data_IF_687284995035
#
_entry.id   IF_687284995035
#
_cell.length_a   1.000
_cell.length_b   1.000
_cell.length_c   1.000
_cell.angle_alpha   90.00
_cell.angle_beta   90.00
_cell.angle_gamma   90.00
#
_symmetry.space_group_name_H-M   'P 1'
#
loop_
_entity.id
_entity.type
_entity.pdbx_description
1 polymer ?
#
# COMPACT_ATOMS: atom_id res chain seq x y z
N UNK A 1 9.40 18.79 3.30
CA UNK A 1 8.78 19.06 2.04
C UNK A 1 6.93 18.11 2.81
N UNK A 2 6.17 18.70 2.08
CA UNK A 2 5.10 17.99 1.93
C UNK A 2 5.13 16.95 0.51
N UNK A 3 4.13 15.61 0.80
CA UNK A 3 3.75 15.06 -0.88
C UNK A 3 2.83 14.90 -1.26
N UNK A 4 2.78 15.24 -2.51
CA UNK A 4 0.96 14.85 -3.06
C UNK A 4 1.03 13.82 -3.58
N UNK A 5 -0.34 12.71 -4.22
CA UNK A 5 -0.96 11.92 -4.74
C UNK A 5 0.28 11.81 -6.18
N UNK A 6 0.11 13.15 -7.02
CA UNK A 6 0.83 13.49 -8.28
C UNK A 6 2.21 12.89 -7.92
N UNK A 7 2.88 13.42 -6.99
CA UNK A 7 4.33 12.92 -6.57
C UNK A 7 4.39 11.48 -6.55
N UNK A 8 3.90 10.94 -5.73
CA UNK A 8 3.58 9.48 -5.32
C UNK A 8 3.74 8.60 -7.22
N UNK A 9 2.56 9.56 -7.66
CA UNK A 9 2.23 8.75 -9.10
C UNK A 9 3.13 9.21 -9.95
N UNK A 10 4.19 10.17 -10.33
CA UNK A 10 5.50 10.27 -11.11
C UNK A 10 6.44 8.94 -10.42
N UNK A 11 6.52 9.27 -9.18
CA UNK A 11 7.87 7.77 -8.60
C UNK A 11 7.57 6.77 -9.21
N UNK A 12 6.15 6.37 -9.16
CA UNK A 12 5.94 5.08 -9.79
C UNK A 12 5.87 5.02 -11.17
N UNK A 13 5.15 5.66 -12.07
CA UNK A 13 5.81 6.28 -13.60
C UNK A 13 7.12 5.93 -13.69
N UNK A 14 8.23 6.56 -13.18
CA UNK A 14 9.52 6.53 -12.80
C UNK A 14 10.01 5.38 -12.87
N UNK A 15 9.58 4.18 -12.70
CA UNK A 15 9.84 2.78 -12.12
C UNK A 15 8.95 1.47 -12.91
N UNK A 16 8.56 1.84 -14.48
CA UNK A 16 7.26 1.35 -14.97
C UNK A 16 7.74 -0.29 -14.94
N UNK A 17 9.39 -1.16 -14.59
CA UNK A 17 9.23 -2.70 -13.92
C UNK A 17 8.63 -2.92 -13.10
N UNK A 18 7.65 -1.92 -12.06
CA UNK A 18 7.52 -2.68 -11.10
C UNK A 18 5.32 -2.15 -10.94
N UNK A 19 5.21 -1.86 -12.32
CA UNK A 19 3.76 -1.67 -12.65
C UNK A 19 3.56 -2.79 -13.70
N UNK A 20 2.44 -4.03 -13.47
CA UNK A 20 1.82 -4.61 -13.59
C UNK A 20 0.87 -4.53 -14.91
N UNK A 21 1.28 -5.13 -16.29
CA UNK A 21 0.53 -4.62 -17.77
C UNK A 21 -0.52 -4.47 -17.34
N UNK A 22 -0.94 -3.13 -18.15
CA UNK A 22 -2.92 -3.06 -18.31
C UNK A 22 -3.16 -2.50 -17.36
N UNK A 23 -2.42 -1.68 -16.53
CA UNK A 23 -2.88 -0.24 -15.53
C UNK A 23 -2.83 0.65 -16.56
N UNK A 24 -3.91 1.35 -16.56
CA UNK A 24 -4.12 2.90 -16.79
C UNK A 24 -4.00 3.67 -15.56
N UNK A 25 -3.55 5.22 -16.17
CA UNK A 25 -3.27 5.86 -15.20
C UNK A 25 -4.16 6.75 -13.86
N UNK A 26 -5.51 6.13 -14.41
CA UNK A 26 -6.41 6.05 -13.27
C UNK A 26 -6.35 5.21 -12.53
N UNK A 27 -6.01 3.57 -12.79
CA UNK A 27 -6.08 2.33 -12.06
C UNK A 27 -4.97 2.53 -10.76
N UNK A 28 -3.83 3.19 -11.37
CA UNK A 28 -2.53 3.66 -10.62
C UNK A 28 -2.91 4.55 -9.66
N UNK A 29 -3.65 5.83 -9.74
CA UNK A 29 -4.13 6.41 -8.75
C UNK A 29 -5.47 5.88 -7.60
N UNK A 30 -5.96 5.38 -8.29
CA UNK A 30 -7.03 4.52 -7.06
C UNK A 30 -5.94 3.83 -6.61
N UNK A 31 -4.69 2.40 -6.96
CA UNK A 31 -4.07 2.33 -5.84
C UNK A 31 -3.59 3.09 -4.64
N UNK A 32 -3.05 4.74 -5.08
CA UNK A 32 -2.31 5.07 -4.44
C UNK A 32 -3.14 5.97 -4.04
N UNK A 33 -4.24 6.61 -3.92
CA UNK A 33 -5.37 6.89 -2.97
C UNK A 33 -5.71 5.57 -1.52
N UNK A 34 -5.74 4.43 -2.38
CA UNK A 34 -6.01 3.24 -1.30
C UNK A 34 -5.13 3.04 -0.44
N UNK A 35 -3.69 3.03 -1.16
CA UNK A 35 -2.27 2.83 -0.08
C UNK A 35 -2.16 4.22 0.96
N UNK A 36 -2.64 4.95 0.40
CA UNK A 36 -2.15 7.00 1.12
C UNK A 36 -3.48 6.16 2.85
N UNK A 37 -4.57 5.67 2.43
CA UNK A 37 -5.85 5.23 3.43
C UNK A 37 -4.70 4.19 4.11
N UNK A 38 -4.12 3.62 4.08
CA UNK A 38 -4.07 2.15 4.70
C UNK A 38 -2.34 2.80 5.69
N UNK A 39 -1.54 3.71 5.27
CA UNK A 39 -0.70 3.81 5.41
C UNK A 39 -0.50 5.05 6.44
N UNK A 40 -2.01 5.77 6.62
CA UNK A 40 -1.87 6.60 7.43
C UNK A 40 -3.06 6.08 8.71
N UNK A 41 -3.79 4.97 8.77
CA UNK A 41 -4.15 4.33 9.02
C UNK A 41 -3.36 3.61 10.30
N UNK A 42 -2.61 3.30 9.44
CA UNK A 42 -1.44 2.33 10.04
C UNK A 42 -0.39 3.22 11.07
N UNK A 43 0.02 4.50 10.64
CA UNK A 43 0.90 5.57 11.19
C UNK A 43 0.10 6.44 12.37
N UNK A 44 -0.90 6.01 12.36
CA UNK A 44 -2.04 6.60 13.45
C UNK A 44 -2.30 8.17 12.73
N UNK A 45 -2.33 8.64 11.86
CA UNK A 45 -2.22 9.80 11.55
C UNK A 45 -3.94 10.58 10.87
N UNK A 46 -4.68 11.31 10.81
CA UNK A 46 -5.83 11.88 10.18
C UNK A 46 -5.54 11.48 8.71
N UNK A 47 -6.89 11.14 8.41
CA UNK A 47 -7.04 10.37 6.70
C UNK A 47 -7.11 11.32 5.91
N UNK A 48 -7.48 12.87 6.58
CA UNK A 48 -7.59 14.00 5.68
C UNK A 48 -6.38 14.74 5.83
N UNK A 49 -5.40 14.72 5.99
CA UNK A 49 -4.49 15.62 5.68
C UNK A 49 -3.97 15.57 4.23
N UNK A 50 -4.06 16.70 3.83
CA UNK A 50 -3.67 16.90 2.14
C UNK A 50 -2.27 16.67 1.72
N UNK A 51 -1.19 17.03 3.27
CA UNK A 51 0.15 17.00 2.88
C UNK A 51 0.78 15.89 4.11
N UNK A 52 1.05 15.12 2.90
CA UNK A 52 1.59 13.77 3.87
C UNK A 52 3.22 13.79 3.77
N UNK A 53 3.81 13.58 5.12
CA UNK A 53 5.05 13.74 5.45
C UNK A 53 5.60 13.17 4.58
N UNK A 54 6.93 14.10 3.53
CA UNK A 54 7.94 13.40 2.68
C UNK A 54 9.02 11.94 3.06
N UNK A 55 9.46 12.20 4.72
CA UNK A 55 9.78 10.59 4.89
C UNK A 55 8.41 9.28 4.84
N UNK A 56 7.36 9.48 4.42
CA UNK A 56 6.40 8.30 4.28
C UNK A 56 6.34 8.16 2.95
N UNK A 57 6.70 9.32 1.98
CA UNK A 57 6.73 9.15 0.36
C UNK A 57 7.21 7.62 -0.20
N UNK A 58 7.99 7.57 0.30
CA UNK A 58 8.73 5.71 -0.66
C UNK A 58 7.61 4.76 0.20
N UNK A 59 6.94 5.02 1.21
CA UNK A 59 6.68 3.81 2.11
C UNK A 59 5.15 3.75 1.68
N UNK A 60 4.60 4.95 0.86
CA UNK A 60 3.73 4.80 -0.06
C UNK A 60 3.49 4.55 -0.97
N UNK A 61 4.56 4.91 -1.64
CA UNK A 61 4.82 4.13 -3.14
C UNK A 61 4.66 2.61 -3.21
N UNK A 62 5.55 2.36 -1.93
CA UNK A 62 5.48 1.05 -1.96
C UNK A 62 4.44 0.01 -1.92
N UNK A 63 3.23 0.82 -0.59
CA UNK A 63 2.23 -0.14 -0.08
C UNK A 63 1.43 -0.04 -1.98
N UNK A 64 1.23 1.28 -2.35
CA UNK A 64 0.73 0.82 -3.48
C UNK A 64 1.09 0.07 -5.00
N UNK A 65 2.44 0.15 -5.06
CA UNK A 65 2.84 -0.63 -5.58
C UNK A 65 2.90 -2.74 -5.35
N UNK A 66 2.85 -2.98 -4.15
CA UNK A 66 2.67 -4.25 -3.30
C UNK A 66 0.70 -4.35 -3.87
N UNK A 67 -0.15 -3.54 -3.43
CA UNK A 67 -1.41 -3.36 -4.05
C UNK A 67 -1.55 -3.62 -5.16
N UNK A 68 -0.86 -3.32 -6.11
CA UNK A 68 -1.42 -3.24 -7.12
C UNK A 68 -0.69 -4.66 -8.11
N UNK A 69 0.80 -5.15 -7.55
CA UNK A 69 1.34 -6.27 -7.83
C UNK A 69 0.14 -7.64 -7.57
N UNK A 70 -0.27 -7.53 -6.10
CA UNK A 70 -1.53 -8.42 -5.53
C UNK A 70 -2.40 -8.81 -6.29
N UNK A 71 -3.08 -7.38 -6.67
CA UNK A 71 -4.36 -7.61 -7.96
C UNK A 71 -3.59 -8.20 -9.42
N UNK A 72 -2.52 -8.19 -9.41
CA UNK A 72 -2.27 -8.73 -11.06
C UNK A 72 -1.98 -10.01 -10.75
N UNK A 73 -1.35 -10.65 -9.71
CA UNK A 73 -1.59 -11.93 -9.65
C UNK A 73 -2.84 -12.39 -8.78
N UNK A 74 -3.96 -11.64 -8.67
CA UNK A 74 -5.11 -12.78 -8.32
C UNK A 74 -5.58 -12.79 -9.34
N UNK A 75 -5.68 -11.30 -10.79
CA UNK A 75 -6.02 -11.83 -11.96
C UNK A 75 -5.39 -12.57 -12.98
N UNK A 76 -3.85 -13.19 -12.67
CA UNK A 76 -3.17 -13.98 -13.53
C UNK A 76 -3.25 -15.32 -13.31
N UNK A 77 -3.83 -15.96 -11.90
CA UNK A 77 -4.47 -16.79 -11.36
C UNK A 77 -3.61 -17.52 -10.16
N UNK A 78 -2.47 -16.92 -9.81
CA UNK A 78 -2.09 -17.26 -8.62
C UNK A 78 -2.16 -17.42 -7.73
N UNK A 79 -3.52 -16.69 -7.16
CA UNK A 79 -3.69 -16.49 -5.90
C UNK A 79 -5.01 -17.73 -5.80
N UNK A 80 -4.99 -18.66 -5.12
CA UNK A 80 -5.80 -19.78 -4.47
C UNK A 80 -6.77 -18.84 -3.68
N UNK A 81 -8.45 -18.51 -3.68
CA UNK A 81 -8.91 -17.38 -3.29
C UNK A 81 -8.94 -16.43 -1.89
N UNK A 82 -8.78 -15.30 -2.26
CA UNK A 82 -9.46 -14.56 -1.23
C UNK A 82 -11.29 -14.15 -1.47
N UNK A 83 -11.70 -15.60 -0.38
CA UNK A 83 -12.96 -15.27 -0.58
C UNK A 83 -13.52 -14.10 -0.26
N UNK A 84 -13.73 -13.07 -0.63
CA UNK A 84 -14.74 -12.18 -0.45
C UNK A 84 -16.48 -12.74 0.11
N UNK A 85 -16.38 -12.22 1.17
CA UNK A 85 -17.82 -12.92 2.12
C UNK A 85 -17.66 -14.16 3.48
N UNK A 86 -16.56 -14.60 3.41
CA UNK A 86 -16.07 -15.54 4.93
C UNK A 86 -16.17 -14.64 6.08
N UNK A 87 -16.93 -14.10 6.47
CA UNK A 87 -17.07 -13.60 8.44
C UNK A 87 -17.11 -14.92 9.08
N UNK A 88 -15.84 -15.65 8.67
CA UNK A 88 -15.43 -16.84 9.48
C UNK A 88 -14.11 -17.03 9.68
N UNK A 89 -13.06 -16.06 9.63
CA UNK A 89 -11.22 -16.58 10.11
C UNK A 89 -11.54 -17.03 11.10
N UNK A 90 -11.29 -18.28 11.27
CA UNK A 90 -11.06 -19.24 11.82
C UNK A 90 -9.74 -18.94 12.51
N UNK A 91 -9.47 -18.79 13.52
CA UNK A 91 -8.15 -18.42 14.10
C UNK A 91 -7.40 -19.51 13.95
N UNK A 92 -6.13 -19.72 13.12
CA UNK A 92 -5.41 -20.59 12.96
C UNK A 92 -3.91 -19.78 12.75
N UNK A 93 -3.27 -18.75 13.50
CA UNK A 93 -1.83 -18.38 13.30
C UNK A 93 -1.58 -17.53 12.30
N UNK A 94 -2.39 -17.54 11.32
CA UNK A 94 -2.17 -16.65 9.93
C UNK A 94 -2.12 -15.20 10.13
N UNK A 95 -1.05 -14.59 9.65
CA UNK A 95 -0.85 -12.99 9.12
C UNK A 95 -2.79 -12.55 8.68
N UNK A 96 -2.91 -11.83 9.62
CA UNK A 96 -3.98 -10.70 8.87
C UNK A 96 -3.50 -10.21 7.27
N UNK A 97 -4.70 -9.71 6.39
CA UNK A 97 -4.08 -9.62 5.15
C UNK A 97 -3.12 -8.18 5.06
N UNK A 98 -3.46 -7.63 5.88
CA UNK A 98 -2.96 -5.99 6.26
C UNK A 98 -1.57 -6.70 6.96
N UNK A 99 -1.26 -7.60 7.68
CA UNK A 99 0.16 -7.83 8.48
C UNK A 99 1.26 -8.22 7.08
N UNK A 100 0.50 -9.20 6.34
CA UNK A 100 0.90 -9.71 4.79
C UNK A 100 1.62 -8.31 3.97
N UNK A 101 0.92 -7.45 3.71
CA UNK A 101 1.51 -6.28 2.93
C UNK A 101 2.48 -6.02 3.39
N UNK A 102 2.37 -5.77 4.77
CA UNK A 102 3.16 -4.87 5.58
C UNK A 102 4.68 -5.95 5.65
N UNK A 103 4.37 -6.97 5.69
CA UNK A 103 5.77 -7.88 5.41
C UNK A 103 6.55 -7.72 4.40
N UNK A 104 5.61 -7.46 3.28
CA UNK A 104 6.56 -7.24 1.73
C UNK A 104 6.90 -6.36 1.36
N UNK A 105 6.90 -4.92 2.60
CA UNK A 105 7.46 -4.25 2.27
C UNK A 105 9.14 -3.92 2.39
N UNK A 106 9.87 -3.15 2.89
CA UNK A 106 10.94 -2.68 2.82
C UNK A 106 11.14 -2.18 4.59
N UNK A 107 12.52 -3.36 5.18
CA UNK A 107 12.30 -2.94 6.42
C UNK A 107 12.37 -1.46 6.82
N UNK A 108 13.19 -0.81 5.71
CA UNK A 108 13.58 0.79 6.60
C UNK A 108 12.19 1.29 6.21
N UNK A 109 10.90 1.36 5.57
CA UNK A 109 10.30 1.72 5.36
C UNK A 109 8.88 1.49 6.48
N UNK A 110 9.05 0.43 6.90
CA UNK A 110 8.30 -0.30 8.06
C UNK A 110 8.77 0.65 9.52
N UNK A 111 10.30 0.51 9.78
CA UNK A 111 10.98 1.22 10.38
C UNK A 111 9.85 2.86 10.42
N UNK A 112 10.09 3.66 9.41
CA UNK A 112 9.97 4.84 9.75
C UNK A 112 8.42 4.95 9.99
N UNK A 113 7.60 4.49 9.01
CA UNK A 113 5.85 4.33 9.18
C UNK A 113 5.88 4.11 10.89
N UNK A 114 6.53 3.00 11.40
CA UNK A 114 6.30 2.66 13.09
C UNK A 114 7.26 4.28 13.73
N UNK A 115 8.13 4.53 13.44
CA UNK A 115 8.33 6.08 14.28
C UNK A 115 6.96 7.05 14.14
N UNK A 116 6.29 6.88 13.14
CA UNK A 116 4.85 7.81 13.33
C UNK A 116 4.07 7.44 14.36
N UNK A 117 3.42 5.57 13.96
CA UNK A 117 2.22 5.33 14.75
C UNK A 117 3.01 5.46 16.47
N UNK A 118 4.19 5.38 16.88
CA UNK A 118 4.64 5.56 18.29
C UNK A 118 4.46 7.21 18.70
N UNK A 119 4.81 7.85 18.00
CA UNK A 119 4.18 9.41 18.03
C UNK A 119 3.00 9.96 19.10
N UNK A 120 1.42 9.58 19.10
CA UNK A 120 0.56 9.57 19.55
C UNK A 120 0.12 8.42 20.36
#
# INVERSE_FOLDING_TARGET
MAVTASEALAIIKSRPATIPDGFSDDTIQSYIDEAKAIMLEYCTLPQNIQEVPDALKYSWVEIATVLMNNSAALTTGTVTSVHEGDSSMSIGSKKTAQAELFDSLSVNNIRIMNSFRTLF
#
